data_IF_689422379814
#
_entry.id   IF_689422379814
#
_cell.length_a   1.000
_cell.length_b   1.000
_cell.length_c   1.000
_cell.angle_alpha   90.00
_cell.angle_beta   90.00
_cell.angle_gamma   90.00
#
_symmetry.space_group_name_H-M   'P 1'
#
loop_
_entity.id
_entity.type
_entity.pdbx_description
1 polymer ?
#
# COMPACT_ATOMS: atom_id res chain seq x y z
N UNK A 1 9.94 -8.84 -10.77
CA UNK A 1 10.58 -8.17 -9.45
C UNK A 1 10.04 -6.40 -9.80
N UNK A 2 10.93 -5.58 -10.63
CA UNK A 2 11.34 -4.08 -11.14
C UNK A 2 10.19 -3.48 -11.41
N UNK A 3 8.95 -4.00 -12.37
CA UNK A 3 7.50 -3.42 -12.60
C UNK A 3 6.42 -4.12 -11.23
N UNK A 4 6.91 -5.08 -10.53
CA UNK A 4 6.15 -4.31 -9.48
C UNK A 4 7.16 -3.67 -8.23
N UNK A 5 7.62 -3.49 -7.97
CA UNK A 5 8.74 -2.30 -7.32
C UNK A 5 8.17 -1.04 -7.60
N UNK A 6 8.65 -0.53 -8.55
CA UNK A 6 7.92 0.25 -9.98
C UNK A 6 6.56 0.92 -9.73
N UNK A 7 5.63 -0.08 -9.83
CA UNK A 7 4.27 0.38 -9.67
C UNK A 7 4.01 0.74 -8.28
N UNK A 8 4.51 -0.22 -6.69
CA UNK A 8 3.98 -0.02 -5.67
C UNK A 8 4.98 1.30 -5.43
N UNK A 9 6.03 1.99 -5.85
CA UNK A 9 6.82 3.10 -5.56
C UNK A 9 5.65 4.16 -6.51
N UNK A 10 5.24 3.75 -7.58
CA UNK A 10 4.06 5.45 -8.29
C UNK A 10 3.14 4.91 -7.76
N UNK A 11 2.28 4.17 -6.70
CA UNK A 11 1.41 4.27 -6.29
C UNK A 11 1.49 5.06 -4.50
N UNK A 12 2.50 4.91 -3.87
CA UNK A 12 2.81 5.10 -2.85
C UNK A 12 3.02 6.98 -3.03
N UNK A 13 3.71 6.99 -4.28
CA UNK A 13 3.84 8.96 -4.29
C UNK A 13 2.60 9.21 -5.24
N UNK A 14 1.53 8.52 -5.67
CA UNK A 14 0.83 9.13 -5.85
C UNK A 14 -0.25 9.52 -4.85
N UNK A 15 -0.32 8.20 -3.61
CA UNK A 15 -1.17 8.56 -2.78
C UNK A 15 -0.26 9.36 -1.48
N UNK A 16 1.11 9.53 -1.63
CA UNK A 16 1.87 11.19 -0.98
C UNK A 16 1.16 12.69 -1.90
N UNK A 17 1.16 12.48 -2.76
CA UNK A 17 0.58 13.36 -3.47
C UNK A 17 -0.57 13.74 -3.33
N UNK A 18 -1.66 13.08 -3.41
CA UNK A 18 -3.16 13.23 -2.65
C UNK A 18 -3.67 13.51 -1.83
N UNK A 19 -2.44 12.87 -0.61
CA UNK A 19 -2.62 13.50 1.03
C UNK A 19 -2.01 14.55 1.37
N UNK A 20 -1.12 15.16 0.44
CA UNK A 20 -0.32 16.33 0.79
C UNK A 20 -1.53 17.77 0.81
N UNK A 21 -2.62 17.37 0.07
CA UNK A 21 -3.41 18.35 0.14
C UNK A 21 -5.22 18.30 0.56
N UNK A 22 -5.04 16.74 1.02
CA UNK A 22 -6.52 15.94 2.03
C UNK A 22 -6.65 16.54 3.00
N UNK A 23 -7.27 16.49 3.85
CA UNK A 23 -7.70 16.07 5.20
C UNK A 23 -6.81 15.23 5.29
N UNK A 24 -6.46 15.38 7.01
CA UNK A 24 -5.32 14.32 7.43
C UNK A 24 -5.88 12.94 7.41
N UNK A 25 -7.15 12.91 7.94
CA UNK A 25 -7.92 11.58 7.90
C UNK A 25 -7.71 10.67 6.86
N UNK A 26 -7.60 11.17 5.78
CA UNK A 26 -8.45 10.51 4.39
C UNK A 26 -7.43 9.44 4.30
N UNK A 27 -6.27 9.63 3.91
CA UNK A 27 -4.83 8.97 3.30
C UNK A 27 -5.37 7.83 4.93
N UNK A 28 -5.12 7.87 6.26
CA UNK A 28 -5.35 6.57 7.14
C UNK A 28 -6.49 5.77 6.84
N UNK A 29 -7.73 6.59 6.67
CA UNK A 29 -9.04 6.28 6.51
C UNK A 29 -9.22 4.99 4.95
N UNK A 30 -8.65 5.55 4.00
CA UNK A 30 -8.22 4.87 3.16
C UNK A 30 -7.21 3.60 3.42
N UNK A 31 -6.33 3.77 3.87
CA UNK A 31 -5.26 2.68 4.57
C UNK A 31 -6.69 1.59 5.68
N UNK A 32 -7.00 2.13 6.62
CA UNK A 32 -7.91 1.37 7.31
C UNK A 32 -8.51 0.42 6.74
N UNK A 33 -9.78 0.87 5.52
CA UNK A 33 -10.57 0.20 4.64
C UNK A 33 -9.96 -0.59 3.53
N UNK A 34 -9.07 -0.15 3.03
CA UNK A 34 -7.77 -1.90 2.97
C UNK A 34 -7.73 -2.99 3.68
N UNK A 35 -7.10 -2.35 4.94
CA UNK A 35 -6.91 -3.49 5.71
C UNK A 35 -8.19 -4.30 6.37
N UNK A 36 -9.41 -3.45 6.61
CA UNK A 36 -10.29 -3.80 6.55
C UNK A 36 -11.17 -5.09 5.70
N UNK A 37 -10.82 -4.44 4.61
CA UNK A 37 -11.18 -5.63 3.01
C UNK A 37 -10.34 -6.69 3.18
N UNK A 38 -9.19 -6.68 3.71
CA UNK A 38 -8.23 -7.83 3.01
C UNK A 38 -8.57 -9.10 4.42
N UNK A 39 -8.94 -8.34 5.73
CA UNK A 39 -9.54 -8.98 7.07
C UNK A 39 -11.02 -9.63 6.68
N UNK A 40 -11.99 -9.04 5.96
CA UNK A 40 -13.39 -9.80 5.19
C UNK A 40 -12.90 -10.56 4.43
N UNK A 41 -12.52 -11.10 3.50
CA UNK A 41 -11.90 -11.61 2.93
C UNK A 41 -11.40 -12.95 3.30
N UNK A 42 -10.18 -12.38 3.97
CA UNK A 42 -9.57 -13.49 4.66
C UNK A 42 -10.70 -14.43 5.49
N UNK A 43 -11.67 -13.95 7.04
CA UNK A 43 -13.15 -14.72 7.16
C UNK A 43 -13.91 -14.78 6.70
N UNK A 44 -13.99 -14.73 5.12
CA UNK A 44 -14.89 -15.48 4.20
C UNK A 44 -14.21 -16.46 3.42
N UNK A 45 -13.24 -17.03 4.39
CA UNK A 45 -12.21 -18.09 3.38
C UNK A 45 -12.46 -19.26 4.42
N UNK A 46 -14.08 -20.88 3.59
CA UNK A 46 -14.17 -21.69 4.30
C UNK A 46 -13.02 -22.86 4.03
N UNK A 47 -13.35 -23.36 5.51
CA UNK A 47 -11.84 -24.75 4.90
C UNK A 47 -12.30 -24.92 4.01
N UNK A 48 -13.07 -25.86 3.65
CA UNK A 48 -13.36 -26.41 2.51
C UNK A 48 -12.73 -26.00 1.01
N UNK A 49 -12.58 -24.75 0.80
CA UNK A 49 -11.68 -24.18 -0.16
C UNK A 49 -10.51 -23.65 -0.05
N UNK A 50 -9.83 -24.39 1.07
CA UNK A 50 -8.77 -23.92 1.64
C UNK A 50 -7.72 -25.85 1.41
N UNK A 51 -8.82 -27.12 1.27
CA UNK A 51 -8.04 -27.92 1.24
C UNK A 51 -7.80 -28.59 -0.44
N UNK A 52 -8.73 -27.68 -1.44
CA UNK A 52 -9.02 -28.53 -2.33
C UNK A 52 -7.70 -27.56 -3.36
N UNK A 53 -7.06 -26.82 -3.14
CA UNK A 53 -5.84 -25.47 -3.84
C UNK A 53 -4.83 -25.38 -3.18
N UNK A 54 -3.39 -25.38 -2.95
CA UNK A 54 -2.12 -24.94 -3.08
C UNK A 54 -2.28 -23.43 -2.15
N UNK A 55 -3.04 -22.63 -2.74
CA UNK A 55 -3.35 -21.68 -3.10
C UNK A 55 -4.26 -21.11 -3.56
N UNK A 56 -5.95 -20.76 -2.93
CA UNK A 56 -6.91 -20.19 -3.51
C UNK A 56 -6.68 -18.67 -3.83
N UNK A 57 -6.93 -18.32 -5.27
CA UNK A 57 -7.02 -17.00 -5.69
C UNK A 57 -7.28 -15.84 -4.78
N UNK A 58 -8.76 -16.22 -3.70
CA UNK A 58 -9.02 -15.28 -2.75
C UNK A 58 -7.97 -14.96 -2.11
N UNK A 59 -6.86 -15.77 -1.44
CA UNK A 59 -5.67 -15.50 -0.95
C UNK A 59 -4.68 -14.31 -0.87
N UNK A 60 -4.62 -14.49 -3.10
CA UNK A 60 -3.89 -13.50 -2.95
C UNK A 60 -4.77 -11.75 -3.22
N UNK A 61 -5.75 -12.11 -2.81
CA UNK A 61 -6.76 -10.65 -3.11
C UNK A 61 -6.56 -10.25 -1.72
N UNK A 62 -6.94 -11.08 -0.26
CA UNK A 62 -6.17 -10.55 0.67
C UNK A 62 -4.93 -9.88 1.11
N UNK A 63 -4.10 -10.89 0.44
CA UNK A 63 -2.21 -10.44 0.75
C UNK A 63 -2.66 -9.15 -0.01
N UNK A 64 -2.97 -8.50 -1.85
CA UNK A 64 -2.95 -7.61 -2.24
C UNK A 64 -3.47 -6.68 -1.39
N UNK A 65 -4.62 -6.88 -0.95
CA UNK A 65 -5.65 -5.74 0.21
C UNK A 65 -4.11 -5.02 1.37
N UNK A 66 -3.68 -6.05 1.78
CA UNK A 66 -2.85 -5.68 2.74
C UNK A 66 -1.80 -4.66 2.34
N UNK A 67 -1.12 -5.41 1.27
CA UNK A 67 -0.21 -4.74 0.96
C UNK A 67 -0.36 -2.98 0.39
N UNK A 68 -1.61 -3.38 -0.29
CA UNK A 68 -2.34 -2.20 -0.50
C UNK A 68 -2.62 -0.88 0.43
N UNK A 69 -3.08 -1.20 1.93
CA UNK A 69 -3.05 -0.72 3.06
C UNK A 69 -1.82 -0.24 3.22
N UNK A 70 -0.53 -0.78 3.28
CA UNK A 70 0.79 -0.73 3.56
C UNK A 70 1.00 0.33 2.67
N UNK A 71 1.21 0.54 1.59
CA UNK A 71 1.86 1.37 0.37
C UNK A 71 0.57 2.56 0.74
N UNK A 72 -0.24 2.22 0.84
CA UNK A 72 -1.52 4.08 0.97
C UNK A 72 -0.81 4.47 2.30
N UNK A 73 -0.63 3.67 3.14
CA UNK A 73 -0.58 4.43 4.61
C UNK A 73 0.54 4.89 4.92
N UNK A 74 1.65 4.00 4.44
CA UNK A 74 2.97 4.94 4.50
C UNK A 74 2.96 6.17 3.21
N UNK A 75 2.51 6.41 2.11
CA UNK A 75 2.39 7.18 1.71
C UNK A 75 1.86 8.13 2.19
N UNK A 76 1.00 8.06 2.84
CA UNK A 76 -0.56 8.77 3.62
C UNK A 76 0.63 10.32 4.96
N UNK A 77 1.20 8.80 5.52
CA UNK A 77 2.06 9.14 6.60
C UNK A 77 2.88 10.12 6.48
N UNK A 78 4.01 9.72 5.34
CA UNK A 78 5.46 10.59 4.65
C UNK A 78 4.52 11.75 4.48
N UNK A 79 3.34 11.69 3.41
CA UNK A 79 2.87 13.14 3.39
C UNK A 79 2.20 14.16 4.26
N UNK A 80 1.91 13.21 5.66
CA UNK A 80 1.48 14.52 6.70
C UNK A 80 2.39 14.73 7.77
N UNK A 81 3.73 13.84 7.59
CA UNK A 81 5.42 14.48 7.97
C UNK A 81 5.55 15.79 7.33
N UNK A 82 5.79 15.40 5.88
CA UNK A 82 6.43 16.34 5.13
C UNK A 82 5.29 17.91 4.22
N UNK A 83 4.37 17.84 4.98
CA UNK A 83 3.26 18.71 3.77
C UNK A 83 3.26 20.04 4.43
N UNK A 84 4.06 20.08 5.60
CA UNK A 84 4.45 21.44 6.12
C UNK A 84 5.69 22.21 5.69
N UNK A 85 6.74 21.06 5.37
CA UNK A 85 8.21 21.57 5.03
C UNK A 85 8.43 21.43 3.20
N UNK A 86 7.30 20.49 2.65
CA UNK A 86 7.50 20.37 1.02
C UNK A 86 6.40 20.76 0.12
N UNK A 87 6.84 21.21 -1.05
CA UNK A 87 5.37 21.34 -1.73
C UNK A 87 4.98 19.82 -2.38
N UNK A 88 3.77 20.23 -2.81
CA UNK A 88 3.39 18.54 -3.22
C UNK A 88 4.12 17.66 -4.10
N UNK A 89 4.82 18.31 -5.11
CA UNK A 89 5.32 17.67 -6.09
C UNK A 89 6.78 17.17 -5.64
N UNK A 90 7.08 17.71 -4.84
CA UNK A 90 8.43 17.46 -4.19
C UNK A 90 8.00 16.15 -3.17
N UNK A 91 7.31 16.04 -2.23
CA UNK A 91 6.61 14.93 -1.18
C UNK A 91 6.42 14.06 -2.62
N UNK A 92 6.10 13.93 -3.87
CA UNK A 92 5.72 12.99 -4.34
C UNK A 92 6.92 12.33 -5.04
N UNK A 93 8.03 13.09 -5.69
CA UNK A 93 9.00 12.52 -6.00
C UNK A 93 10.10 12.01 -4.84
N UNK A 94 10.03 13.19 -3.73
CA UNK A 94 10.72 11.98 -2.49
C UNK A 94 10.18 10.40 -2.01
N UNK A 95 8.94 10.77 -1.85
CA UNK A 95 7.99 9.44 -1.65
C UNK A 95 8.14 8.49 -3.01
N UNK A 96 8.57 8.28 -4.11
CA UNK A 96 8.96 7.88 -4.98
C UNK A 96 10.23 6.91 -5.02
N UNK A 97 11.25 8.16 -4.75
CA UNK A 97 12.58 7.93 -4.51
C UNK A 97 13.32 7.14 -3.36
N UNK A 98 12.50 7.21 -2.84
CA UNK A 98 12.08 6.64 -1.27
C UNK A 98 11.86 5.28 -1.11
N UNK A 99 10.59 4.83 -1.67
CA UNK A 99 9.80 4.06 -2.16
C UNK A 99 10.38 2.74 -2.75
N UNK A 100 10.97 3.26 -4.57
CA UNK A 100 11.77 2.17 -5.12
C UNK A 100 12.68 1.64 -4.59
N UNK A 101 14.00 2.00 -3.95
CA UNK A 101 14.54 0.77 -3.23
C UNK A 101 14.25 0.62 -2.43
N UNK A 102 13.12 0.92 -1.48
CA UNK A 102 12.56 -0.09 -0.40
C UNK A 102 12.10 -1.62 -0.73
N UNK A 103 10.88 -1.07 -1.94
CA UNK A 103 10.10 -2.23 -2.70
C UNK A 103 11.28 -3.16 -3.52
N UNK A 104 12.46 -2.15 -4.18
CA UNK A 104 13.19 -3.58 -5.17
C UNK A 104 13.54 -3.91 -3.62
N UNK A 105 13.87 -3.84 -2.77
CA UNK A 105 14.74 -4.92 -1.82
C UNK A 105 14.02 -5.43 -1.29
N UNK A 106 12.54 -5.18 -0.95
CA UNK A 106 11.68 -5.95 -0.28
C UNK A 106 11.42 -7.40 -0.32
N UNK A 107 11.38 -8.20 -1.45
CA UNK A 107 11.49 -9.06 -1.79
C UNK A 107 12.57 -10.36 -1.76
N UNK A 108 13.69 -9.91 -1.40
CA UNK A 108 14.66 -10.64 -1.26
C UNK A 108 14.88 -10.85 -0.10
N UNK A 109 14.00 -9.87 1.48
CA UNK A 109 13.88 -10.17 2.36
C UNK A 109 12.89 -11.32 2.86
N UNK A 110 12.01 -11.56 1.89
CA UNK A 110 10.79 -12.36 2.69
C UNK A 110 10.99 -13.82 1.95
#
# INVERSE_FOLDING_TARGET
MIFFSFFAALMLSLTAFLQSEAAWWKGPLAALVFFLAGFAIALGLSDAMLENTIVPPVIGLAIAAWLGAGVIGLGAVLALVLRNFLSPGRIAGTAFLCGFPVFSVLPFLI
#
